data_IF_636708632019
#
_entry.id   IF_636708632019
#
_cell.length_a   1.000
_cell.length_b   1.000
_cell.length_c   1.000
_cell.angle_alpha   90.00
_cell.angle_beta   90.00
_cell.angle_gamma   90.00
#
_symmetry.space_group_name_H-M   'P 1'
#
loop_
_entity.id
_entity.type
_entity.pdbx_description
1 polymer ?
#
# COMPACT_ATOMS: atom_id res chain seq x y z
N UNK A 1 19.57 -59.24 41.53
CA UNK A 1 20.11 -58.32 42.67
C UNK A 1 19.65 -56.64 42.63
N UNK A 2 18.87 -56.39 43.24
CA UNK A 2 18.68 -55.79 44.69
C UNK A 2 19.81 -54.24 44.47
N UNK A 3 19.15 -53.24 44.42
CA UNK A 3 18.62 -52.77 45.63
C UNK A 3 17.19 -51.42 44.93
N UNK A 4 15.81 -51.46 45.34
CA UNK A 4 15.23 -50.38 45.41
C UNK A 4 15.38 -49.07 46.88
N UNK A 5 15.61 -47.89 46.83
CA UNK A 5 15.10 -46.94 48.09
C UNK A 5 14.07 -45.83 47.57
N UNK A 6 13.30 -45.87 47.79
CA UNK A 6 11.85 -44.90 47.61
C UNK A 6 12.68 -44.11 48.96
N UNK A 7 12.20 -42.59 49.24
CA UNK A 7 12.19 -41.18 50.35
C UNK A 7 11.32 -40.74 50.46
N UNK A 8 10.12 -40.60 50.47
CA UNK A 8 9.15 -39.53 50.84
C UNK A 8 9.49 -38.66 52.13
N UNK A 9 9.09 -37.41 52.17
CA UNK A 9 8.80 -36.98 53.58
C UNK A 9 8.54 -35.40 52.54
N UNK A 10 7.87 -34.59 54.17
CA UNK A 10 6.25 -33.98 54.14
C UNK A 10 5.45 -33.02 54.31
N UNK A 11 4.70 -32.38 54.03
CA UNK A 11 3.53 -31.44 54.35
C UNK A 11 4.06 -30.10 55.26
N UNK A 12 4.23 -28.91 54.87
CA UNK A 12 3.67 -28.04 55.73
C UNK A 12 3.21 -27.19 54.66
N UNK A 13 2.03 -26.41 54.06
CA UNK A 13 1.28 -25.85 55.74
C UNK A 13 1.16 -24.46 55.25
N UNK A 14 0.51 -23.81 54.31
CA UNK A 14 0.03 -21.79 54.62
C UNK A 14 -1.19 -22.55 54.04
N UNK A 15 -2.08 -21.78 54.40
CA UNK A 15 -3.56 -21.28 54.33
C UNK A 15 -3.69 -20.03 53.99
N UNK A 16 -4.42 -19.87 53.32
CA UNK A 16 -5.85 -19.03 53.16
C UNK A 16 -5.28 -17.61 53.40
N UNK A 17 -5.96 -16.09 52.74
CA UNK A 17 -6.34 -15.48 53.08
C UNK A 17 -7.38 -14.93 51.92
N UNK A 18 -8.79 -15.13 51.82
CA UNK A 18 -9.87 -15.08 50.87
C UNK A 18 -10.29 -13.55 51.48
N UNK A 19 -10.58 -12.39 50.65
CA UNK A 19 -10.66 -11.41 50.91
C UNK A 19 -11.79 -10.49 50.00
N UNK A 20 -12.94 -10.71 49.90
CA UNK A 20 -14.04 -10.40 49.54
C UNK A 20 -15.04 -10.06 50.52
N UNK A 21 -16.35 -8.61 50.46
CA UNK A 21 -16.57 -7.32 50.26
C UNK A 21 -17.25 -6.90 51.50
N UNK A 22 -17.25 -5.76 51.97
CA UNK A 22 -17.96 -4.78 52.60
C UNK A 22 -18.12 -3.31 52.38
N UNK A 23 -19.32 -2.61 52.93
CA UNK A 23 -20.06 -2.13 51.89
C UNK A 23 -20.00 -0.31 52.14
N UNK A 24 -21.02 0.44 51.39
CA UNK A 24 -21.64 1.61 51.29
C UNK A 24 -21.71 2.33 51.97
N UNK A 25 -21.64 3.69 51.22
CA UNK A 25 -22.07 4.99 51.81
C UNK A 25 -23.08 5.51 50.37
N UNK A 26 -24.28 5.89 51.07
CA UNK A 26 -25.38 6.85 50.15
C UNK A 26 -25.15 8.21 50.06
N UNK A 27 -25.80 8.52 49.08
CA UNK A 27 -26.30 10.29 48.77
C UNK A 27 -25.26 10.87 48.68
N UNK A 28 -25.52 11.76 47.21
CA UNK A 28 -27.11 12.39 46.78
C UNK A 28 -27.36 12.57 45.86
N UNK A 29 -28.46 12.42 44.85
CA UNK A 29 -29.17 12.97 43.58
C UNK A 29 -28.96 14.80 43.61
N UNK A 30 -28.75 14.92 42.39
CA UNK A 30 -30.22 16.05 42.28
C UNK A 30 -30.43 16.02 40.73
N UNK A 31 -31.64 15.49 40.53
CA UNK A 31 -32.73 15.73 39.44
C UNK A 31 -31.95 16.30 37.75
N UNK A 32 -32.44 15.97 36.52
CA UNK A 32 -33.69 16.47 35.45
C UNK A 32 -32.35 17.83 34.88
N UNK A 33 -32.16 17.39 33.92
CA UNK A 33 -32.79 18.09 32.40
C UNK A 33 -32.39 17.20 31.13
N UNK A 34 -34.09 16.74 30.76
CA UNK A 34 -34.08 16.35 29.85
C UNK A 34 -33.71 16.46 28.57
N UNK A 35 -33.13 15.81 27.57
CA UNK A 35 -32.27 16.15 26.37
C UNK A 35 -33.08 15.71 25.73
N UNK A 36 -34.36 15.88 24.65
CA UNK A 36 -34.64 15.22 23.70
C UNK A 36 -34.11 14.26 23.12
N UNK A 37 -34.32 13.30 22.22
CA UNK A 37 -33.26 12.57 21.34
C UNK A 37 -33.83 13.18 19.68
N UNK A 38 -32.64 13.27 18.89
CA UNK A 38 -32.86 13.66 17.92
C UNK A 38 -33.65 12.83 17.09
N UNK A 39 -34.98 13.00 16.28
CA UNK A 39 -35.92 12.62 15.43
C UNK A 39 -34.85 11.79 14.63
N UNK A 40 -34.98 10.09 13.97
CA UNK A 40 -34.52 9.52 13.19
C UNK A 40 -35.88 10.02 11.88
N UNK A 41 -34.75 10.49 11.11
CA UNK A 41 -35.16 10.90 9.70
C UNK A 41 -35.32 9.56 9.06
N UNK A 42 -37.12 9.01 8.31
CA UNK A 42 -37.20 7.95 7.99
C UNK A 42 -36.85 8.00 6.51
N UNK A 43 -36.20 7.19 5.85
CA UNK A 43 -36.54 6.93 4.69
C UNK A 43 -37.50 7.67 3.60
N UNK A 44 -36.78 7.91 2.40
CA UNK A 44 -37.93 8.82 1.52
C UNK A 44 -37.29 9.05 0.00
N UNK A 45 -37.30 8.61 -0.72
CA UNK A 45 -37.08 8.83 -2.42
C UNK A 45 -35.91 7.82 -2.86
N UNK A 46 -35.72 6.89 -3.52
CA UNK A 46 -35.23 6.37 -4.91
C UNK A 46 -35.16 7.62 -5.73
N UNK A 47 -34.12 8.70 -5.73
CA UNK A 47 -34.17 9.51 -6.96
C UNK A 47 -33.45 9.34 -8.03
N UNK A 48 -34.33 8.33 -9.30
CA UNK A 48 -33.17 8.66 -10.15
C UNK A 48 -31.90 9.22 -10.85
N UNK A 49 -31.08 9.24 -10.62
CA UNK A 49 -30.06 9.92 -11.13
C UNK A 49 -29.67 9.76 -12.51
N UNK A 50 -30.74 10.30 -13.52
CA UNK A 50 -29.80 9.73 -14.78
C UNK A 50 -28.46 10.84 -14.91
N UNK A 51 -27.79 10.64 -14.62
CA UNK A 51 -26.26 11.08 -14.79
C UNK A 51 -26.32 11.37 -16.44
N UNK A 52 -26.44 13.26 -16.65
CA UNK A 52 -26.00 13.49 -17.90
C UNK A 52 -24.51 13.57 -18.45
N UNK A 53 -24.36 12.88 -19.64
CA UNK A 53 -23.24 12.55 -19.86
C UNK A 53 -22.36 13.96 -19.87
N UNK A 54 -20.98 13.92 -19.53
CA UNK A 54 -20.49 15.33 -19.23
C UNK A 54 -19.95 16.05 -20.87
N UNK A 55 -20.09 16.92 -20.82
CA UNK A 55 -19.80 17.81 -22.45
C UNK A 55 -18.15 17.17 -23.00
N UNK A 56 -18.20 16.85 -23.77
CA UNK A 56 -16.43 16.88 -24.42
C UNK A 56 -16.59 18.33 -24.87
N UNK A 57 -15.00 18.70 -24.14
CA UNK A 57 -14.87 20.18 -23.98
C UNK A 57 -13.69 19.74 -23.13
N UNK A 58 -12.53 20.08 -24.25
CA UNK A 58 -11.14 21.11 -24.35
C UNK A 58 -9.94 20.15 -23.28
N UNK A 59 -8.72 19.66 -23.83
CA UNK A 59 -7.54 19.83 -22.92
C UNK A 59 -7.38 21.09 -22.50
N UNK A 60 -6.27 21.09 -20.95
CA UNK A 60 -5.50 21.61 -20.60
C UNK A 60 -5.51 23.23 -20.97
N UNK A 61 -5.15 23.89 -20.25
CA UNK A 61 -4.62 25.76 -19.92
C UNK A 61 -4.84 25.75 -18.31
N UNK A 62 -3.38 25.85 -18.11
CA UNK A 62 -2.93 25.85 -16.26
C UNK A 62 -1.68 26.72 -16.73
N UNK A 63 -1.40 27.64 -16.09
CA UNK A 63 -0.13 28.32 -16.22
C UNK A 63 0.72 27.94 -15.58
N UNK A 64 2.55 27.97 -15.93
CA UNK A 64 2.91 26.89 -15.48
C UNK A 64 3.33 27.45 -14.07
N UNK A 65 3.35 26.49 -13.55
CA UNK A 65 3.92 25.34 -12.26
C UNK A 65 5.55 25.80 -12.72
N UNK A 66 6.42 25.85 -11.91
CA UNK A 66 8.02 25.45 -12.71
C UNK A 66 7.60 23.69 -12.98
N UNK A 67 8.02 24.25 -14.13
CA UNK A 67 7.90 22.54 -14.74
C UNK A 67 9.47 22.19 -14.30
N UNK A 68 9.43 21.51 -13.27
CA UNK A 68 10.57 20.57 -12.42
C UNK A 68 10.97 19.47 -14.22
N UNK A 69 12.30 19.78 -14.24
CA UNK A 69 12.97 18.88 -16.04
C UNK A 69 12.91 17.71 -14.70
N UNK A 70 13.28 16.50 -16.08
CA UNK A 70 13.31 15.39 -15.62
C UNK A 70 15.10 15.01 -15.84
N UNK A 71 15.33 14.37 -14.43
CA UNK A 71 17.29 14.67 -14.14
C UNK A 71 17.47 14.21 -15.52
N UNK A 72 18.90 14.75 -15.71
CA UNK A 72 19.82 14.91 -16.99
C UNK A 72 19.82 13.22 -17.69
N UNK A 73 19.69 12.96 -18.92
CA UNK A 73 19.91 11.93 -19.37
C UNK A 73 18.24 10.68 -19.03
N UNK A 74 17.53 10.95 -18.41
CA UNK A 74 16.22 10.59 -18.50
C UNK A 74 15.41 11.28 -19.39
N UNK A 75 14.46 10.52 -20.22
CA UNK A 75 13.32 10.57 -20.96
C UNK A 75 11.94 9.96 -20.97
N UNK A 76 11.06 10.61 -20.65
CA UNK A 76 9.80 10.39 -20.57
C UNK A 76 8.96 10.24 -21.87
N UNK A 77 8.25 9.08 -22.38
CA UNK A 77 7.91 8.82 -23.30
C UNK A 77 6.32 9.38 -23.62
N UNK A 78 5.73 9.60 -24.52
CA UNK A 78 4.38 9.50 -24.10
C UNK A 78 3.60 8.61 -23.79
N UNK A 79 2.39 9.26 -23.34
CA UNK A 79 1.17 8.42 -22.73
C UNK A 79 1.00 7.59 -23.98
N UNK A 80 0.59 6.32 -22.94
CA UNK A 80 -0.41 5.29 -23.67
C UNK A 80 -1.35 4.74 -23.07
N UNK A 81 -2.86 4.65 -24.06
CA UNK A 81 -4.21 4.13 -23.19
C UNK A 81 -4.04 2.80 -23.37
N UNK A 82 -4.03 2.30 -22.08
CA UNK A 82 -3.89 0.45 -22.21
C UNK A 82 -5.26 -0.30 -22.03
N UNK A 83 -5.76 0.27 -21.32
CA UNK A 83 -7.36 -0.40 -21.12
C UNK A 83 -8.41 0.66 -20.56
N UNK A 84 -9.52 0.37 -20.10
CA UNK A 84 -10.34 1.24 -19.15
C UNK A 84 -10.49 1.21 -17.99
N UNK A 85 -10.65 2.30 -17.13
CA UNK A 85 -10.45 2.12 -15.94
C UNK A 85 -10.25 1.04 -15.04
N UNK A 86 -9.14 0.32 -14.87
CA UNK A 86 -8.87 -0.68 -13.48
C UNK A 86 -7.41 -0.50 -13.21
N UNK A 87 -7.07 -0.60 -12.42
CA UNK A 87 -5.65 -1.12 -11.54
C UNK A 87 -5.21 -1.80 -12.11
N UNK A 88 -3.93 -1.41 -12.19
CA UNK A 88 -2.89 -1.99 -13.11
C UNK A 88 -1.67 -2.39 -12.48
N UNK A 89 -0.77 -3.20 -12.50
CA UNK A 89 0.62 -2.91 -12.11
C UNK A 89 1.57 -3.49 -13.26
N UNK A 90 2.71 -2.80 -13.30
CA UNK A 90 3.68 -2.63 -14.53
C UNK A 90 5.02 -3.67 -13.95
N UNK A 91 5.09 -4.68 -15.14
CA UNK A 91 6.53 -5.22 -15.37
C UNK A 91 7.82 -4.78 -15.67
N UNK A 92 8.87 -5.63 -15.75
CA UNK A 92 9.68 -5.24 -17.07
C UNK A 92 9.45 -5.86 -18.43
N UNK A 93 8.33 -6.68 -18.63
CA UNK A 93 7.88 -7.15 -20.15
C UNK A 93 6.67 -6.57 -20.47
N UNK A 94 5.59 -5.77 -19.54
CA UNK A 94 4.33 -5.21 -19.42
C UNK A 94 3.65 -5.02 -18.84
N UNK A 95 2.14 -4.89 -18.49
CA UNK A 95 1.54 -4.25 -17.77
C UNK A 95 0.00 -5.41 -17.04
N UNK A 96 0.02 -5.46 -15.68
CA UNK A 96 -0.92 -7.27 -15.71
C UNK A 96 -2.36 -6.12 -15.30
N UNK A 97 -3.35 -6.33 -15.91
CA UNK A 97 -4.70 -5.71 -15.18
C UNK A 97 -5.24 -7.42 -14.60
N UNK A 98 -6.55 -7.16 -13.62
CA UNK A 98 -7.09 -8.32 -12.92
C UNK A 98 -8.92 -7.86 -13.57
N UNK A 99 -9.25 -8.37 -14.07
CA UNK A 99 -10.67 -8.57 -14.42
C UNK A 99 -11.74 -9.03 -13.22
N UNK A 100 -12.79 -8.45 -13.33
CA UNK A 100 -14.07 -8.75 -12.06
C UNK A 100 -13.77 -10.08 -12.16
N UNK A 101 -14.10 -10.78 -13.10
CA UNK A 101 -14.23 -12.87 -12.68
C UNK A 101 -12.62 -13.42 -12.73
N UNK A 102 -12.06 -12.48 -12.18
CA UNK A 102 -10.06 -12.80 -11.30
C UNK A 102 -9.42 -13.25 -12.75
N UNK A 103 -9.64 -12.78 -14.05
CA UNK A 103 -8.76 -13.30 -14.74
C UNK A 103 -7.49 -12.18 -15.00
N UNK A 104 -6.57 -12.58 -15.41
CA UNK A 104 -5.22 -11.60 -15.59
C UNK A 104 -5.06 -11.61 -17.25
N UNK A 105 -5.16 -10.30 -17.12
CA UNK A 105 -5.17 -9.81 -18.86
C UNK A 105 -3.75 -9.11 -18.77
N UNK A 106 -3.04 -9.39 -19.79
CA UNK A 106 -1.38 -9.23 -20.13
C UNK A 106 -1.36 -8.06 -21.10
N UNK A 107 -0.87 -6.74 -20.90
CA UNK A 107 -0.77 -5.90 -21.68
C UNK A 107 1.47 -5.81 -22.14
N UNK A 108 1.52 -6.52 -23.04
CA UNK A 108 2.70 -6.30 -23.61
C UNK A 108 3.25 -5.21 -23.70
N UNK A 109 4.91 -4.84 -23.02
CA UNK A 109 5.96 -3.72 -23.36
C UNK A 109 6.99 -3.66 -23.77
N UNK A 110 7.08 -3.31 -25.15
CA UNK A 110 8.36 -3.52 -25.65
C UNK A 110 9.30 -1.92 -25.39
N UNK A 111 10.82 -2.19 -24.75
CA UNK A 111 11.31 -0.88 -24.77
C UNK A 111 11.82 -0.59 -25.93
N UNK A 112 11.67 0.80 -25.79
CA UNK A 112 12.19 1.69 -27.03
C UNK A 112 13.85 1.62 -26.70
N UNK A 113 14.43 1.71 -27.64
CA UNK A 113 16.41 2.16 -27.67
C UNK A 113 16.21 3.35 -26.60
N UNK A 114 17.46 3.50 -25.90
CA UNK A 114 17.85 4.61 -25.38
C UNK A 114 17.74 5.76 -26.20
N UNK A 115 18.73 5.26 -27.12
CA UNK A 115 19.27 6.53 -28.26
C UNK A 115 18.01 7.36 -29.26
N UNK A 116 16.96 6.38 -29.51
CA UNK A 116 14.89 6.91 -29.78
C UNK A 116 14.81 8.10 -29.16
N UNK A 117 14.39 8.82 -30.12
CA UNK A 117 13.74 10.34 -29.87
C UNK A 117 12.20 9.55 -28.66
N UNK A 118 11.94 10.71 -27.59
CA UNK A 118 10.41 10.61 -26.82
C UNK A 118 9.48 10.24 -28.19
N UNK A 119 8.59 9.40 -27.74
CA UNK A 119 7.64 9.25 -28.37
C UNK A 119 6.69 8.31 -27.80
N UNK A 120 5.35 7.82 -28.20
CA UNK A 120 4.27 7.02 -27.87
C UNK A 120 5.24 5.47 -27.07
N UNK A 121 4.76 5.05 -25.73
CA UNK A 121 5.08 4.45 -25.16
C UNK A 121 4.41 3.22 -25.90
N UNK A 122 5.38 1.79 -26.16
CA UNK A 122 5.18 0.94 -27.08
C UNK A 122 4.45 -0.18 -26.12
N UNK A 123 3.57 -0.11 -25.70
CA UNK A 123 2.42 -0.72 -25.00
C UNK A 123 1.15 -1.87 -25.50
N UNK A 124 0.73 -2.87 -25.43
CA UNK A 124 -0.51 -2.83 -26.98
C UNK A 124 -1.29 -2.82 -25.71
N UNK A 125 -2.65 -2.11 -26.15
CA UNK A 125 -3.56 -2.00 -25.28
C UNK A 125 -4.68 -3.28 -25.00
N UNK A 126 -5.13 -3.15 -24.34
CA UNK A 126 -6.08 -4.38 -23.53
C UNK A 126 -7.46 -4.14 -24.72
N UNK A 127 -8.02 -4.98 -25.16
CA UNK A 127 -9.77 -4.93 -25.84
C UNK A 127 -10.46 -5.62 -24.53
N UNK A 128 -10.82 -5.20 -23.79
CA UNK A 128 -11.75 -5.09 -22.76
C UNK A 128 -12.70 -4.37 -22.56
N UNK A 129 -14.07 -4.33 -22.13
CA UNK A 129 -15.30 -3.74 -22.15
C UNK A 129 -15.12 -3.01 -20.85
N UNK A 130 -15.57 -2.08 -20.15
CA UNK A 130 -15.44 -1.59 -19.40
C UNK A 130 -15.91 -2.10 -17.98
N UNK A 131 -16.89 -2.59 -18.51
CA UNK A 131 -17.59 -3.47 -17.13
C UNK A 131 -16.97 -4.47 -16.86
N UNK A 132 -16.05 -4.84 -17.35
CA UNK A 132 -14.94 -6.29 -16.77
C UNK A 132 -13.87 -5.51 -16.21
N UNK A 133 -13.89 -4.35 -15.45
CA UNK A 133 -12.30 -3.42 -14.68
C UNK A 133 -13.24 -2.81 -13.60
N UNK A 134 -12.69 -2.46 -12.21
CA UNK A 134 -13.26 -2.11 -11.45
C UNK A 134 -12.30 -1.27 -10.93
N UNK A 135 -12.71 0.32 -11.18
CA UNK A 135 -12.03 1.15 -11.56
C UNK A 135 -11.20 1.66 -9.95
N UNK A 136 -12.14 1.50 -9.03
CA UNK A 136 -11.60 1.86 -7.98
C UNK A 136 -11.02 0.45 -7.11
N UNK A 137 -10.77 -0.69 -7.18
CA UNK A 137 -10.07 -1.57 -7.02
C UNK A 137 -8.47 -1.43 -6.23
N UNK A 138 -8.00 -2.10 -5.85
CA UNK A 138 -6.68 -2.35 -5.75
C UNK A 138 -5.63 -3.51 -6.48
N UNK A 139 -4.97 -2.54 -7.52
CA UNK A 139 -4.11 -3.44 -8.47
C UNK A 139 -3.38 -4.67 -7.82
N UNK A 140 -3.18 -5.55 -8.23
CA UNK A 140 -2.58 -6.97 -8.10
C UNK A 140 -0.84 -6.48 -7.79
N UNK A 141 -0.06 -7.31 -6.63
CA UNK A 141 1.92 -7.12 -6.63
C UNK A 141 2.04 -8.33 -7.79
N UNK A 142 3.04 -8.16 -8.52
CA UNK A 142 3.54 -8.79 -9.10
C UNK A 142 5.00 -9.91 -8.17
N UNK A 143 4.83 -10.47 -8.33
CA UNK A 143 6.20 -11.51 -7.85
C UNK A 143 6.79 -12.51 -8.96
N UNK A 144 7.85 -12.59 -9.52
CA UNK A 144 8.09 -13.34 -11.04
C UNK A 144 6.70 -13.34 -11.64
N UNK A 145 6.92 -14.78 -12.03
CA UNK A 145 5.58 -14.73 -13.13
C UNK A 145 4.30 -14.78 -12.81
N UNK A 146 3.55 -14.23 -11.68
CA UNK A 146 2.61 -14.45 -11.06
C UNK A 146 1.90 -12.99 -10.41
N UNK A 147 0.93 -12.76 -10.18
CA UNK A 147 0.19 -11.61 -9.83
C UNK A 147 -0.57 -12.74 -8.95
N UNK A 148 -1.10 -11.06 -7.74
CA UNK A 148 -1.21 -11.65 -6.17
C UNK A 148 -2.30 -10.43 -6.57
N UNK A 149 -3.57 -11.17 -5.45
CA UNK A 149 -4.36 -10.02 -5.29
C UNK A 149 -5.45 -10.22 -3.94
N UNK A 150 -6.45 -9.66 -3.99
CA UNK A 150 -7.52 -10.03 -3.23
C UNK A 150 -8.76 -9.80 -3.69
N UNK A 151 -9.63 -11.00 -3.85
CA UNK A 151 -10.88 -10.84 -4.19
C UNK A 151 -11.76 -11.50 -3.36
N UNK A 152 -12.82 -10.87 -2.70
CA UNK A 152 -13.82 -10.86 -1.71
C UNK A 152 -12.85 -11.19 -0.61
N UNK A 153 -13.00 -12.17 0.03
CA UNK A 153 -12.31 -12.61 1.23
C UNK A 153 -11.13 -13.41 0.84
N UNK A 154 -10.99 -13.76 -0.10
CA UNK A 154 -9.68 -14.47 -0.33
C UNK A 154 -8.41 -13.52 -1.38
N UNK A 155 -6.97 -14.63 -0.89
CA UNK A 155 -5.96 -14.16 -1.53
C UNK A 155 -5.62 -14.98 -2.25
N UNK A 156 -5.60 -14.62 -3.81
CA UNK A 156 -5.38 -14.84 -4.88
C UNK A 156 -4.18 -15.23 -5.80
N UNK A 157 -3.61 -15.83 -6.18
CA UNK A 157 -2.54 -16.38 -7.36
C UNK A 157 -2.75 -16.62 -8.94
N UNK A 158 -2.54 -16.19 -9.56
CA UNK A 158 -2.69 -16.28 -11.21
C UNK A 158 -1.19 -16.09 -11.89
N UNK A 159 -0.51 -17.21 -12.76
CA UNK A 159 0.30 -16.63 -13.63
C UNK A 159 -0.20 -15.75 -14.50
N UNK A 160 1.06 -14.43 -15.13
CA UNK A 160 0.38 -13.30 -15.58
C UNK A 160 -0.06 -13.58 -16.75
N UNK A 161 0.48 -14.32 -17.70
CA UNK A 161 -0.31 -14.90 -18.74
C UNK A 161 -1.42 -15.94 -18.60
N UNK A 162 -2.83 -15.52 -18.12
CA UNK A 162 -3.69 -17.24 -17.66
C UNK A 162 -2.73 -17.91 -17.28
N UNK A 163 -3.60 -18.63 -16.99
CA UNK A 163 -3.70 -19.96 -15.99
C UNK A 163 -4.55 -20.47 -14.69
N UNK A 164 -4.19 -21.42 -14.11
CA UNK A 164 -5.21 -21.70 -12.72
C UNK A 164 -5.27 -21.08 -11.94
N UNK A 165 -6.44 -20.50 -11.24
CA UNK A 165 -6.73 -19.71 -10.48
C UNK A 165 -6.11 -20.63 -8.83
N UNK A 166 -5.57 -19.81 -8.30
CA UNK A 166 -5.20 -20.50 -7.26
C UNK A 166 -5.58 -19.71 -6.31
N UNK A 167 -6.16 -20.20 -4.57
CA UNK A 167 -6.44 -19.61 -3.71
C UNK A 167 -5.85 -19.85 -2.37
N UNK A 168 -4.80 -19.10 -2.12
CA UNK A 168 -3.94 -18.76 -0.94
C UNK A 168 -4.35 -18.99 0.62
N UNK A 169 -5.25 -18.40 0.49
CA UNK A 169 -5.81 -17.92 1.63
C UNK A 169 -7.26 -17.15 1.97
N UNK A 170 -8.30 -17.33 2.78
CA UNK A 170 -9.59 -17.41 2.90
C UNK A 170 -9.95 -16.28 3.83
N UNK A 171 -9.60 -15.70 4.26
CA UNK A 171 -9.65 -14.73 5.24
C UNK A 171 -8.78 -13.55 5.57
N UNK A 172 -8.92 -12.92 4.14
CA UNK A 172 -8.36 -11.22 3.59
C UNK A 172 -9.05 -10.60 3.48
N UNK A 173 -8.83 -9.47 3.95
CA UNK A 173 -9.58 -8.34 4.17
C UNK A 173 -10.23 -7.32 2.65
N UNK A 174 -11.38 -7.76 1.90
CA UNK A 174 -12.13 -7.28 1.14
C UNK A 174 -11.24 -5.91 0.58
N UNK A 175 -11.07 -5.25 -0.49
CA UNK A 175 -10.40 -3.78 -1.28
C UNK A 175 -8.74 -3.91 -0.64
N UNK A 176 -8.11 -4.69 0.11
CA UNK A 176 -6.76 -4.36 0.65
C UNK A 176 -5.51 -4.67 -0.28
N UNK A 177 -4.72 -4.33 -0.65
CA UNK A 177 -3.39 -4.51 -1.37
C UNK A 177 -2.52 -5.40 -0.84
N UNK A 178 -2.29 -6.61 -1.59
CA UNK A 178 -1.33 -7.20 -1.40
C UNK A 178 0.13 -6.99 -1.62
N UNK A 179 1.29 -7.14 -0.56
CA UNK A 179 2.78 -6.90 -1.22
C UNK A 179 3.50 -7.44 -1.06
N UNK A 180 4.80 -7.81 -2.09
CA UNK A 180 5.57 -8.75 -2.27
C UNK A 180 6.72 -8.17 -2.22
N UNK A 181 7.62 -8.69 -1.68
CA UNK A 181 9.17 -8.50 -1.38
C UNK A 181 9.38 -8.14 -2.80
N UNK A 182 10.70 -7.00 -3.48
CA UNK A 182 10.81 -6.30 -4.34
C UNK A 182 11.78 -7.33 -5.37
N UNK A 183 12.07 -8.38 -4.38
CA UNK A 183 12.99 -9.47 -5.29
C UNK A 183 13.25 -10.69 -4.13
N UNK A 184 13.24 -11.95 -5.09
CA UNK A 184 13.30 -12.97 -4.35
C UNK A 184 14.79 -13.27 -4.18
N UNK A 185 15.69 -13.60 -2.67
CA UNK A 185 17.16 -14.55 -3.26
C UNK A 185 16.69 -15.87 -4.03
N UNK A 186 18.10 -16.29 -4.25
CA UNK A 186 18.06 -17.61 -5.02
C UNK A 186 17.86 -18.61 -3.63
N UNK A 187 16.49 -19.33 -4.14
CA UNK A 187 15.58 -20.36 -3.30
C UNK A 187 14.83 -20.10 -2.14
N UNK A 188 14.76 -18.61 -1.90
CA UNK A 188 13.61 -18.78 -1.13
C UNK A 188 12.26 -18.91 -1.91
N UNK A 189 11.43 -18.89 -1.17
CA UNK A 189 9.80 -19.45 -1.62
C UNK A 189 9.10 -18.05 -2.03
N UNK A 190 8.05 -18.23 -2.83
CA UNK A 190 7.34 -17.05 -3.33
C UNK A 190 6.63 -16.56 -1.86
N UNK A 191 6.13 -15.23 -1.84
CA UNK A 191 5.60 -14.91 -0.40
C UNK A 191 5.07 -13.28 -0.50
N UNK A 192 3.45 -13.05 0.36
CA UNK A 192 2.81 -12.44 0.38
C UNK A 192 2.38 -11.69 1.43
N UNK A 193 2.40 -10.87 1.16
CA UNK A 193 2.11 -9.84 2.67
C UNK A 193 0.44 -9.51 2.48
N UNK A 194 -0.49 -9.54 3.53
CA UNK A 194 -1.60 -8.65 2.84
C UNK A 194 -2.77 -8.69 4.22
N UNK A 195 -3.52 -8.13 4.47
CA UNK A 195 -4.67 -7.44 5.52
C UNK A 195 -5.49 -8.51 5.84
N UNK A 196 -5.79 -9.31 7.17
CA UNK A 196 -6.82 -10.34 7.33
C UNK A 196 -7.89 -9.83 7.86
N UNK A 197 -9.17 -10.63 7.89
CA UNK A 197 -10.09 -9.95 9.25
C UNK A 197 -11.21 -8.99 8.86
N UNK A 198 -12.74 -9.09 9.50
CA UNK A 198 -13.38 -8.29 9.43
C UNK A 198 -13.24 -7.42 10.44
N UNK A 199 -13.19 -7.59 11.85
CA UNK A 199 -13.90 -6.38 12.92
C UNK A 199 -12.02 -6.25 13.03
N UNK A 200 -11.23 -7.23 13.57
CA UNK A 200 -9.83 -7.22 14.12
C UNK A 200 -8.96 -7.28 13.01
N UNK A 201 -8.42 -5.90 12.06
CA UNK A 201 -7.47 -6.48 11.07
C UNK A 201 -6.43 -6.42 11.63
N UNK A 202 -5.85 -7.92 10.83
CA UNK A 202 -3.98 -8.01 11.03
C UNK A 202 -3.37 -8.66 9.42
N UNK A 203 -2.02 -7.95 9.96
CA UNK A 203 -1.08 -8.14 8.62
C UNK A 203 -1.05 -9.37 8.44
N UNK A 204 -0.58 -10.20 7.53
CA UNK A 204 -0.50 -11.58 7.38
C UNK A 204 0.55 -11.90 6.64
N UNK A 205 1.58 -12.98 6.51
CA UNK A 205 2.39 -13.62 5.48
C UNK A 205 1.89 -14.66 5.13
N UNK A 206 1.45 -14.92 3.67
CA UNK A 206 1.61 -16.23 2.99
C UNK A 206 2.73 -16.24 2.66
N UNK A 207 3.60 -17.91 2.78
CA UNK A 207 4.65 -18.46 2.42
C UNK A 207 4.88 -19.29 1.65
N UNK A 208 4.76 -19.94 0.60
CA UNK A 208 4.78 -20.95 -0.35
C UNK A 208 5.73 -22.58 -0.35
N UNK A 209 4.51 -23.04 0.46
CA UNK A 209 4.84 -24.48 1.15
C UNK A 209 4.81 -24.54 2.54
N UNK A 210 4.67 -23.41 3.18
CA UNK A 210 4.26 -23.26 4.59
C UNK A 210 3.01 -22.52 5.10
N UNK A 211 2.33 -21.82 4.33
CA UNK A 211 0.99 -21.47 4.80
C UNK A 211 1.45 -20.18 5.10
N UNK A 212 0.31 -19.47 5.67
CA UNK A 212 0.05 -18.49 6.17
C UNK A 212 0.21 -18.20 7.71
N UNK A 213 1.83 -16.87 8.49
CA UNK A 213 1.18 -16.74 9.09
C UNK A 213 0.95 -15.51 10.02
N UNK A 214 0.68 -14.96 10.85
CA UNK A 214 0.86 -13.33 11.64
C UNK A 214 1.60 -12.55 11.81
N UNK A 215 1.74 -11.25 11.15
CA UNK A 215 2.97 -10.63 10.82
C UNK A 215 2.59 -9.29 12.32
N UNK A 216 1.83 -9.45 12.60
CA UNK A 216 0.96 -7.69 13.40
C UNK A 216 1.06 -8.60 14.51
N UNK A 217 1.01 -7.92 15.77
CA UNK A 217 0.36 -8.48 17.35
C UNK A 217 -1.45 -8.82 17.19
N UNK A 218 -1.33 -8.91 18.18
CA UNK A 218 -2.93 -9.58 18.24
C UNK A 218 -3.97 -7.93 18.45
N UNK A 219 -3.45 -7.39 19.30
CA UNK A 219 -4.50 -5.86 19.12
C UNK A 219 -4.36 -4.85 17.87
N UNK A 220 -3.72 -5.28 17.05
CA UNK A 220 -3.25 -4.41 15.85
C UNK A 220 -4.96 -4.44 15.34
N UNK A 221 -4.35 -2.80 14.60
CA UNK A 221 -5.57 -2.35 13.64
C UNK A 221 -5.10 -1.97 11.86
N UNK A 222 -4.79 -2.83 11.86
CA UNK A 222 -3.32 -2.96 10.09
C UNK A 222 -4.40 -2.48 9.38
N UNK A 223 -4.24 -1.68 8.47
CA UNK A 223 -4.89 -1.08 7.45
C UNK A 223 -4.36 -1.69 6.07
N UNK A 224 -2.73 -1.50 6.09
CA UNK A 224 -1.73 -1.51 4.75
C UNK A 224 -0.33 -2.19 5.42
N UNK A 225 -0.19 -2.94 3.83
CA UNK A 225 1.32 -3.66 4.69
C UNK A 225 2.56 -3.24 2.88
N UNK A 226 3.77 -3.47 3.64
CA UNK A 226 4.45 -3.50 2.58
C UNK A 226 5.56 -4.26 3.17
N UNK A 227 6.27 -5.19 2.26
CA UNK A 227 7.48 -5.93 2.08
C UNK A 227 9.07 -5.12 1.49
N UNK A 228 9.75 -4.83 2.21
CA UNK A 228 11.45 -4.71 1.81
C UNK A 228 12.62 -5.49 2.02
N UNK A 229 13.56 -5.89 1.76
CA UNK A 229 14.48 -6.09 2.06
C UNK A 229 15.59 -5.71 2.10
N UNK A 230 16.42 -5.92 3.70
CA UNK A 230 17.41 -5.34 4.14
C UNK A 230 18.88 -5.85 3.96
N UNK A 231 20.10 -5.83 4.06
CA UNK A 231 20.90 -6.57 4.02
C UNK A 231 21.11 -7.53 4.75
N UNK A 232 20.26 -7.83 5.88
CA UNK A 232 20.29 -8.63 6.64
C UNK A 232 18.96 -9.14 6.74
N UNK A 233 17.99 -9.70 5.60
CA UNK A 233 16.96 -10.18 5.29
C UNK A 233 15.85 -9.35 4.87
N UNK A 234 14.47 -9.93 5.47
CA UNK A 234 13.33 -8.85 4.90
C UNK A 234 12.27 -8.14 6.05
N UNK A 235 11.91 -7.21 5.61
CA UNK A 235 11.07 -6.14 6.84
C UNK A 235 9.63 -6.40 6.87
N UNK A 236 8.82 -6.73 6.96
CA UNK A 236 7.85 -6.25 6.87
C UNK A 236 7.46 -4.80 7.57
N UNK A 237 6.49 -4.09 6.91
CA UNK A 237 5.78 -2.61 7.59
C UNK A 237 4.28 -2.81 7.52
N UNK A 238 4.18 -2.68 8.64
CA UNK A 238 2.04 -2.32 9.01
C UNK A 238 1.82 -1.60 9.26
N UNK A 239 0.98 -0.43 8.81
CA UNK A 239 0.43 0.60 8.87
C UNK A 239 -1.31 0.32 9.79
N UNK A 240 -0.78 1.14 11.18
CA UNK A 240 -2.22 0.29 12.00
C UNK A 240 -2.87 1.89 11.98
N UNK A 241 -4.19 1.76 12.25
CA UNK A 241 -4.90 2.94 11.66
C UNK A 241 -5.74 3.01 13.13
N UNK A 242 -6.03 4.05 13.53
CA UNK A 242 -6.96 3.94 15.06
C UNK A 242 -7.20 5.52 14.74
N UNK A 243 -8.51 5.56 15.86
CA UNK A 243 -9.27 7.37 15.69
C UNK A 243 -8.31 8.27 16.62
N UNK A 244 -7.81 8.71 15.55
CA UNK A 244 -6.76 10.02 16.23
C UNK A 244 -5.42 9.50 15.92
N UNK A 245 -5.18 8.09 15.57
CA UNK A 245 -3.68 8.10 15.49
C UNK A 245 -3.07 7.46 14.76
N UNK A 246 -2.06 6.82 14.18
CA UNK A 246 -1.83 5.73 13.07
C UNK A 246 0.07 5.85 13.36
N UNK A 247 -0.01 4.32 13.54
CA UNK A 247 1.61 3.70 13.78
C UNK A 247 2.45 3.09 12.70
N UNK A 248 3.17 3.10 12.53
CA UNK A 248 4.01 2.28 11.67
C UNK A 248 4.67 1.37 12.38
N UNK A 249 4.46 -0.12 11.89
CA UNK A 249 4.71 -1.12 12.54
C UNK A 249 6.21 -1.38 11.72
N UNK A 250 7.43 -1.72 12.25
CA UNK A 250 8.32 -2.34 11.01
C UNK A 250 8.71 -3.82 11.94
N UNK A 251 9.28 -5.22 11.43
CA UNK A 251 8.72 -6.40 11.52
C UNK A 251 10.12 -7.28 11.21
N UNK A 252 11.61 -7.62 11.43
CA UNK A 252 12.39 -8.53 10.68
C UNK A 252 11.44 -9.61 10.53
N UNK A 253 12.11 -10.03 9.10
CA UNK A 253 11.75 -11.61 8.58
C UNK A 253 13.14 -11.92 8.16
N UNK A 254 13.25 -13.36 9.00
CA UNK A 254 14.48 -13.83 8.43
C UNK A 254 13.66 -15.48 7.88
N UNK A 255 14.15 -16.13 6.78
CA UNK A 255 13.89 -17.49 6.36
C UNK A 255 14.95 -18.76 7.13
N UNK A 256 14.52 -19.42 7.80
CA UNK A 256 14.84 -20.64 8.05
C UNK A 256 14.11 -21.97 7.84
N UNK A 257 15.07 -22.70 6.97
CA UNK A 257 14.00 -23.74 6.80
C UNK A 257 13.17 -23.71 5.89
N UNK A 258 13.08 -22.28 4.69
CA UNK A 258 11.69 -21.76 4.20
C UNK A 258 10.64 -21.99 4.92
N UNK A 259 11.02 -21.26 6.57
CA UNK A 259 10.27 -20.82 7.34
C UNK A 259 10.14 -19.30 7.89
N UNK A 260 9.29 -18.62 7.48
CA UNK A 260 9.38 -17.23 7.88
C UNK A 260 9.63 -17.30 9.56
N UNK A 261 10.48 -16.88 10.49
CA UNK A 261 11.09 -16.66 11.26
C UNK A 261 10.96 -15.05 11.65
N UNK A 262 9.90 -14.05 12.57
CA UNK A 262 9.14 -13.08 12.76
C UNK A 262 10.29 -12.62 13.88
N UNK A 263 10.87 -11.72 14.11
CA UNK A 263 11.54 -10.75 14.63
C UNK A 263 10.59 -9.93 15.49
N UNK A 264 11.35 -9.34 16.37
CA UNK A 264 10.53 -8.01 17.36
C UNK A 264 9.86 -7.12 16.53
N UNK A 265 8.81 -6.76 17.25
CA UNK A 265 7.71 -6.10 16.38
C UNK A 265 8.40 -4.49 17.16
N UNK A 266 8.38 -3.24 16.22
CA UNK A 266 9.06 -2.39 16.58
C UNK A 266 8.09 -1.24 15.87
N UNK A 267 7.72 -0.07 16.31
CA UNK A 267 7.30 1.17 16.28
C UNK A 267 8.04 2.19 15.47
N UNK A 268 8.25 2.40 14.55
CA UNK A 268 9.21 3.08 13.96
C UNK A 268 8.55 4.60 13.77
N UNK A 269 6.99 4.66 14.01
CA UNK A 269 6.45 6.15 13.66
C UNK A 269 5.16 5.94 14.38
N UNK A 270 4.44 7.24 14.98
CA UNK A 270 3.43 7.33 15.16
C UNK A 270 2.87 9.10 14.81
N UNK A 271 1.85 8.89 14.70
CA UNK A 271 1.06 10.24 13.67
C UNK A 271 -0.35 10.26 13.69
N UNK A 272 -0.58 11.41 12.82
CA UNK A 272 -2.12 11.69 12.82
C UNK A 272 -2.91 10.48 12.48
N UNK A 273 -4.49 10.87 12.43
CA UNK A 273 -5.02 9.69 11.65
C UNK A 273 -5.28 9.32 9.79
N UNK A 274 -5.12 8.07 9.68
CA UNK A 274 -4.83 7.66 8.45
C UNK A 274 -6.74 7.38 7.65
N UNK A 275 -6.51 7.29 6.93
CA UNK A 275 -7.98 6.51 6.24
C UNK A 275 -7.73 5.24 6.20
N UNK A 276 -9.06 4.11 6.16
CA UNK A 276 -8.66 3.50 5.79
C UNK A 276 -8.06 2.44 5.12
N UNK A 277 -8.31 3.53 3.97
CA UNK A 277 -7.78 2.93 2.30
C UNK A 277 -6.13 3.40 2.27
N UNK A 278 -5.44 4.40 3.22
CA UNK A 278 -4.00 4.61 3.02
C UNK A 278 -3.09 3.29 3.18
N UNK A 279 -2.13 3.83 2.27
CA UNK A 279 -1.53 2.34 1.50
C UNK A 279 0.10 2.93 2.04
N UNK A 280 0.85 2.27 3.13
CA UNK A 280 2.37 1.83 3.28
C UNK A 280 2.83 1.65 1.89
N UNK A 281 4.06 2.76 1.77
CA UNK A 281 4.71 1.97 -0.20
C UNK A 281 6.16 1.50 0.78
N UNK A 282 7.20 0.40 0.42
CA UNK A 282 8.42 0.35 0.47
C UNK A 282 9.50 0.84 -0.14
N UNK A 283 10.67 1.57 -0.16
CA UNK A 283 11.55 1.22 -1.31
C UNK A 283 12.90 1.08 -0.81
N UNK A 284 13.82 1.99 -1.61
CA UNK A 284 15.03 1.31 -0.93
C UNK A 284 16.09 3.10 -1.82
N UNK A 285 16.58 3.67 -0.80
CA UNK A 285 17.83 4.44 -1.84
C UNK A 285 19.23 4.66 -1.02
N UNK A 286 20.31 4.37 -1.65
CA UNK A 286 21.66 4.55 -1.56
C UNK A 286 21.40 3.32 -0.52
N UNK A 287 21.31 1.90 -0.56
CA UNK A 287 21.35 1.26 0.48
C UNK A 287 20.35 1.17 1.83
N UNK A 288 19.87 2.22 2.01
CA UNK A 288 18.89 2.47 2.76
C UNK A 288 17.42 2.12 2.79
N UNK A 289 16.62 1.62 3.49
CA UNK A 289 15.73 1.07 3.34
C UNK A 289 14.21 2.31 3.69
N UNK A 290 13.67 2.47 2.95
CA UNK A 290 12.48 3.65 3.21
C UNK A 290 11.06 3.29 2.94
N UNK A 291 10.27 3.65 4.06
CA UNK A 291 8.45 3.63 4.01
C UNK A 291 8.21 4.47 3.40
N UNK A 292 6.95 4.48 2.63
CA UNK A 292 6.49 5.88 2.05
C UNK A 292 5.05 5.86 2.15
N UNK A 293 4.63 7.11 3.43
CA UNK A 293 2.94 7.18 3.66
C UNK A 293 2.40 8.69 2.99
N UNK A 294 1.15 8.70 2.03
CA UNK A 294 0.59 9.81 1.95
C UNK A 294 -0.28 9.86 2.99
N UNK A 295 -0.19 11.03 4.03
CA UNK A 295 -1.38 10.95 5.21
C UNK A 295 -0.84 12.86 5.68
N UNK A 296 -1.88 12.84 6.63
CA UNK A 296 -2.01 13.96 7.04
C UNK A 296 -0.80 14.02 8.26
N UNK A 297 -0.38 15.43 8.20
CA UNK A 297 1.06 15.59 9.49
C UNK A 297 0.57 16.25 10.23
N UNK A 298 -0.72 17.08 10.27
CA UNK A 298 -1.26 17.68 10.87
C UNK A 298 -2.57 17.58 10.90
N UNK A 299 -3.39 18.73 11.59
CA UNK A 299 -4.46 18.61 11.29
C UNK A 299 -5.07 19.58 10.14
N UNK A 300 -3.99 20.25 9.21
CA UNK A 300 -4.41 21.49 8.32
C UNK A 300 -2.84 20.74 7.45
N UNK A 301 -2.56 20.46 7.76
CA UNK A 301 -1.07 19.68 6.61
C UNK A 301 -1.18 18.59 6.44
N UNK A 302 -0.93 18.24 5.23
CA UNK A 302 -0.76 16.74 4.40
C UNK A 302 0.30 16.67 3.74
N UNK A 303 0.83 15.54 3.13
CA UNK A 303 2.56 15.51 2.58
C UNK A 303 2.77 13.49 2.97
N UNK A 304 3.91 13.86 1.87
CA UNK A 304 3.91 12.34 1.82
C UNK A 304 5.24 12.64 2.67
N UNK A 305 5.15 11.36 4.17
CA UNK A 305 6.02 11.07 4.87
C UNK A 305 6.85 9.99 4.38
N UNK A 306 8.34 10.33 4.80
CA UNK A 306 8.97 9.18 3.87
C UNK A 306 10.02 8.73 5.25
N UNK A 307 9.75 7.78 6.00
CA UNK A 307 10.26 6.75 6.81
C UNK A 307 12.19 6.27 6.74
N UNK A 308 13.05 6.59 7.65
CA UNK A 308 14.52 6.22 6.83
C UNK A 308 14.34 4.78 8.32
N UNK A 309 14.19 3.46 7.77
CA UNK A 309 14.01 2.75 8.32
C UNK A 309 15.91 1.95 8.79
N UNK A 310 16.73 2.48 8.32
CA UNK A 310 18.33 1.66 8.17
C UNK A 310 18.92 0.56 8.11
N UNK A 311 20.24 -0.11 8.58
CA UNK A 311 20.24 -1.61 8.68
C UNK A 311 19.68 -2.12 9.73
N UNK A 312 19.40 -1.82 10.41
CA UNK A 312 19.22 -1.81 12.01
C UNK A 312 17.92 -0.95 12.68
N UNK A 313 16.90 -2.01 12.28
CA UNK A 313 15.60 -1.30 12.92
C UNK A 313 15.37 -0.45 14.46
N UNK A 314 15.22 1.11 14.86
CA UNK A 314 15.36 0.98 15.95
C UNK A 314 13.83 1.82 16.09
N UNK A 315 13.38 1.98 17.51
CA UNK A 315 12.54 2.50 17.34
C UNK A 315 12.42 4.53 17.05
N UNK A 316 11.39 5.11 16.77
CA UNK A 316 11.31 6.20 16.20
C UNK A 316 12.27 6.37 14.89
N UNK A 317 11.70 6.01 13.79
CA UNK A 317 12.43 6.28 12.33
C UNK A 317 12.54 7.78 12.37
N UNK A 318 13.79 7.78 11.74
CA UNK A 318 14.04 9.15 10.92
C UNK A 318 13.04 9.70 9.56
N UNK A 319 12.10 10.64 9.58
CA UNK A 319 10.59 11.02 9.53
C UNK A 319 11.43 12.51 8.10
N UNK A 320 11.23 12.29 7.29
CA UNK A 320 11.04 13.56 6.28
C UNK A 320 9.91 13.25 5.43
N UNK A 321 9.56 14.74 5.48
CA UNK A 321 8.52 15.39 4.69
C UNK A 321 8.23 15.80 3.27
N UNK A 322 7.34 15.56 2.70
CA UNK A 322 6.80 16.89 1.26
C UNK A 322 5.90 16.77 1.83
N UNK A 323 5.64 18.27 2.04
CA UNK A 323 4.38 18.71 2.54
C UNK A 323 3.69 19.15 1.06
N UNK A 324 2.11 18.85 0.73
CA UNK A 324 1.96 19.96 -0.32
C UNK A 324 0.61 20.50 -0.09
N UNK A 325 -0.05 21.74 -0.71
CA UNK A 325 -1.00 22.12 -0.39
C UNK A 325 -2.31 21.31 -0.31
N UNK A 326 -3.15 21.24 1.03
CA UNK A 326 -4.39 21.01 0.88
C UNK A 326 -3.99 19.08 0.92
N UNK A 327 -4.68 18.42 1.71
CA UNK A 327 -4.77 16.69 1.60
C UNK A 327 -5.43 16.45 0.51
N UNK A 328 -5.12 14.85 0.13
CA UNK A 328 -5.86 13.72 -0.53
C UNK A 328 -5.30 12.53 0.47
N UNK A 329 -6.80 12.12 0.76
CA UNK A 329 -6.78 10.70 1.50
C UNK A 329 -7.48 9.49 1.34
N UNK A 330 -7.19 8.45 0.39
CA UNK A 330 -5.79 7.97 0.26
C UNK A 330 -5.34 8.66 -0.82
N UNK A 331 -4.22 9.27 -0.71
CA UNK A 331 -3.24 9.17 -2.18
C UNK A 331 -2.35 8.47 -2.71
N UNK A 332 -2.71 7.94 -3.67
CA UNK A 332 -1.78 7.01 -4.61
C UNK A 332 0.13 7.10 -4.25
N UNK A 333 0.57 6.15 -3.95
CA UNK A 333 2.20 6.44 -3.75
C UNK A 333 2.47 4.83 -4.51
N UNK A 334 3.71 5.25 -5.68
CA UNK A 334 4.07 3.68 -5.42
C UNK A 334 5.87 3.93 -5.50
N UNK A 335 6.85 3.18 -5.68
CA UNK A 335 7.76 3.39 -5.12
C UNK A 335 8.44 2.37 -6.24
N UNK A 336 10.06 2.58 -6.69
CA UNK A 336 11.20 1.53 -7.26
C UNK A 336 12.51 2.82 -7.68
N UNK A 337 13.30 1.44 -7.88
CA UNK A 337 14.50 2.02 -8.26
C UNK A 337 14.18 2.12 -9.65
N UNK A 338 14.47 3.60 -10.45
CA UNK A 338 14.41 3.82 -12.15
C UNK A 338 15.90 4.22 -12.59
N UNK A 339 16.49 3.76 -13.42
CA UNK A 339 17.79 3.55 -13.87
C UNK A 339 19.00 4.31 -12.33
N UNK A 340 18.77 2.93 -11.48
CA UNK A 340 19.94 3.05 -10.33
C UNK A 340 19.53 4.42 -9.74
N UNK A 341 18.36 4.96 -9.56
CA UNK A 341 18.05 6.01 -9.03
C UNK A 341 16.51 5.68 -8.30
N UNK A 342 16.62 5.79 -7.12
CA UNK A 342 14.96 5.42 -6.47
C UNK A 342 14.33 6.51 -6.59
N UNK A 343 13.58 6.17 -6.82
CA UNK A 343 12.01 7.25 -7.09
C UNK A 343 10.62 6.66 -6.81
N UNK A 344 9.96 7.94 -6.18
CA UNK A 344 8.52 7.56 -5.51
C UNK A 344 7.51 8.70 -6.63
N UNK A 345 6.49 7.80 -7.12
CA UNK A 345 5.53 8.55 -7.47
C UNK A 345 4.15 8.38 -6.61
N UNK A 346 3.81 9.85 -6.87
CA UNK A 346 2.76 10.17 -5.81
C UNK A 346 1.78 11.06 -6.38
N UNK A 347 0.31 11.04 -6.13
CA UNK A 347 -0.81 11.52 -6.27
C UNK A 347 -0.31 12.85 -4.70
N UNK A 348 -0.88 14.51 -5.48
CA UNK A 348 -0.98 15.48 -4.54
C UNK A 348 -2.09 16.49 -4.94
N UNK A 349 -2.73 17.57 -4.55
CA UNK A 349 -3.59 18.39 -5.33
C UNK A 349 -2.45 19.12 -5.95
N UNK A 350 -2.72 20.17 -6.82
CA UNK A 350 -1.94 20.89 -7.84
C UNK A 350 -1.77 22.28 -7.13
N UNK A 351 -2.93 22.85 -6.20
CA UNK A 351 -2.86 23.68 -5.19
C UNK A 351 -4.15 24.22 -3.85
N UNK A 352 -3.99 24.69 -3.25
CA UNK A 352 -4.58 24.70 -1.82
C UNK A 352 -5.99 25.33 -2.40
N UNK A 353 -6.88 25.42 -3.61
CA UNK A 353 -7.89 25.42 -4.06
C UNK A 353 -8.76 24.03 -3.74
N UNK A 354 -10.24 24.59 -3.41
CA UNK A 354 -11.04 23.55 -3.47
C UNK A 354 -11.41 22.81 -4.79
N UNK A 355 -11.65 21.73 -4.82
CA UNK A 355 -11.16 20.83 -6.18
C UNK A 355 -10.14 21.07 -7.37
N UNK A 356 -8.81 21.28 -6.76
CA UNK A 356 -7.70 21.62 -7.54
C UNK A 356 -7.61 20.14 -8.39
N UNK A 357 -7.61 20.50 -9.01
CA UNK A 357 -7.10 19.13 -10.29
C UNK A 357 -5.57 18.52 -9.06
N UNK A 358 -5.61 17.32 -9.27
CA UNK A 358 -4.55 15.89 -8.73
C UNK A 358 -3.27 16.02 -10.02
N UNK A 359 -2.19 16.63 -9.21
CA UNK A 359 -1.11 15.83 -10.20
C UNK A 359 -0.08 14.68 -9.87
N UNK A 360 -0.01 13.95 -10.38
CA UNK A 360 0.75 12.91 -10.23
C UNK A 360 2.47 13.37 -10.55
N UNK A 361 3.27 13.48 -9.41
CA UNK A 361 4.50 13.41 -9.43
C UNK A 361 5.66 12.38 -9.16
N UNK A 362 6.80 12.26 -9.92
CA UNK A 362 7.57 11.56 -10.15
C UNK A 362 8.98 12.70 -9.16
N UNK A 363 8.71 11.49 -8.12
CA UNK A 363 10.20 12.38 -6.84
C UNK A 363 11.43 11.94 -6.82
N UNK A 364 12.30 12.00 -7.24
CA UNK A 364 13.58 11.80 -6.63
C UNK A 364 14.10 11.45 -5.69
N UNK A 365 14.38 10.31 -4.83
CA UNK A 365 14.37 9.88 -3.62
C UNK A 365 16.34 9.81 -3.53
N UNK A 366 16.58 10.63 -2.41
CA UNK A 366 17.87 10.64 -2.20
C UNK A 366 18.22 11.02 -0.83
N UNK A 367 19.38 10.43 0.02
CA UNK A 367 19.50 10.46 1.58
C UNK A 367 18.21 10.08 1.96
N UNK A 368 17.01 9.33 1.83
CA UNK A 368 16.01 9.61 2.58
C UNK A 368 14.96 10.49 2.33
N UNK A 369 14.93 11.13 1.57
CA UNK A 369 14.43 12.41 1.34
C UNK A 369 13.79 12.44 -0.28
N UNK A 370 12.69 13.13 -0.24
CA UNK A 370 12.39 13.54 -1.97
C UNK A 370 13.02 15.14 -1.75
N UNK A 371 13.73 14.96 -3.25
CA UNK A 371 14.35 16.32 -3.19
C UNK A 371 13.56 16.98 -4.74
N UNK A 372 13.19 16.69 -5.67
CA UNK A 372 12.91 16.65 -7.10
C UNK A 372 11.43 16.09 -7.57
N UNK A 373 10.70 17.17 -7.78
CA UNK A 373 9.24 16.26 -8.69
C UNK A 373 9.22 16.33 -9.46
N UNK A 374 9.02 15.68 -10.68
CA UNK A 374 8.26 16.35 -12.02
C UNK A 374 7.18 15.23 -12.31
N UNK A 375 6.15 16.74 -12.14
CA UNK A 375 4.32 16.22 -12.82
C UNK A 375 4.52 15.54 -14.14
N UNK A 376 4.05 14.15 -14.21
CA UNK A 376 4.09 13.26 -14.67
C UNK A 376 2.94 12.87 -15.70
N UNK A 377 1.90 13.65 -14.81
CA UNK A 377 0.59 13.58 -15.28
C UNK A 377 -0.72 14.51 -14.28
N UNK A 378 -1.71 15.09 -15.44
CA UNK A 378 -2.91 15.47 -14.19
C UNK A 378 -4.40 15.34 -14.34
N UNK A 379 -5.02 15.10 -13.21
CA UNK A 379 -6.72 14.58 -13.69
C UNK A 379 -7.40 15.31 -12.26
N UNK A 380 -8.29 14.76 -12.57
CA UNK A 380 -9.82 14.82 -10.99
C UNK A 380 -9.06 14.22 -10.09
N UNK A 381 -8.51 13.31 -10.54
CA UNK A 381 -8.78 12.18 -9.42
C UNK A 381 -7.74 10.85 -9.92
N UNK A 382 -7.24 10.44 -9.05
CA UNK A 382 -6.24 9.18 -9.18
C UNK A 382 -6.51 8.39 -8.07
N UNK A 383 -6.90 6.75 -8.99
CA UNK A 383 -8.00 6.11 -8.44
C UNK A 383 -6.54 4.79 -7.96
N UNK A 384 -5.28 4.66 -8.66
CA UNK A 384 -4.22 3.35 -8.63
C UNK A 384 -3.01 4.48 -9.32
N UNK A 385 -1.97 4.38 -8.78
CA UNK A 385 -0.38 3.95 -9.26
C UNK A 385 0.45 3.00 -8.62
N UNK A 386 0.84 3.14 -9.72
CA UNK A 386 2.26 1.57 -9.31
C UNK A 386 3.34 2.63 -10.21
N UNK A 387 4.55 1.76 -10.20
CA UNK A 387 5.54 1.52 -11.01
C UNK A 387 6.83 0.22 -11.00
N UNK A 388 7.10 0.41 -11.81
CA UNK A 388 7.66 -0.53 -12.05
C UNK A 388 9.16 -0.44 -12.57
N UNK A 389 10.67 -0.89 -11.91
CA UNK A 389 11.97 0.39 -12.26
C UNK A 389 13.11 -1.13 -12.64
N UNK A 390 13.99 -0.57 -13.32
CA UNK A 390 14.96 -1.26 -13.80
C UNK A 390 16.42 -0.35 -14.36
N UNK A 391 17.30 -0.57 -14.41
CA UNK A 391 19.14 0.20 -14.86
C UNK A 391 18.92 1.01 -15.92
N UNK A 392 17.94 0.00 -17.29
CA UNK A 392 17.42 0.59 -18.33
C UNK A 392 16.39 2.03 -17.94
N UNK A 393 15.21 2.01 -17.07
CA UNK A 393 14.33 2.80 -17.14
C UNK A 393 13.08 2.28 -16.32
N UNK A 394 11.85 2.26 -16.43
CA UNK A 394 10.59 1.94 -15.47
C UNK A 394 9.69 2.33 -16.80
N UNK A 395 8.49 1.93 -16.24
CA UNK A 395 7.50 1.89 -16.38
C UNK A 395 6.20 1.85 -15.63
N UNK A 396 5.41 3.19 -15.40
CA UNK A 396 4.16 2.83 -14.66
C UNK A 396 3.12 2.93 -15.13
N UNK A 397 2.11 2.85 -14.27
CA UNK A 397 1.00 3.03 -14.93
C UNK A 397 -0.46 3.46 -13.59
N UNK A 398 -0.88 4.48 -14.25
CA UNK A 398 -1.92 5.04 -13.54
C UNK A 398 -3.53 4.80 -13.94
N UNK A 399 -4.26 4.89 -12.89
CA UNK A 399 -6.06 4.66 -13.37
C UNK A 399 -6.90 6.19 -12.80
N UNK A 400 -7.09 6.45 -14.24
CA UNK A 400 -7.81 8.37 -14.10
C UNK A 400 -8.64 8.71 -15.24
N UNK A 401 -9.29 9.39 -15.33
CA UNK A 401 -10.29 9.53 -15.93
C UNK A 401 -11.01 8.81 -16.77
N UNK A 402 -11.56 7.42 -16.05
CA UNK A 402 -12.05 6.66 -16.58
C UNK A 402 -11.16 5.71 -17.33
N UNK A 403 -10.05 5.65 -17.57
CA UNK A 403 -9.09 5.34 -18.14
C UNK A 403 -7.77 4.61 -17.13
N UNK A 404 -6.84 3.40 -17.97
CA UNK A 404 -5.88 2.92 -17.49
C UNK A 404 -4.59 3.32 -18.34
N UNK A 405 -3.86 4.40 -17.91
CA UNK A 405 -2.51 5.14 -18.58
C UNK A 405 -1.15 3.82 -18.39
N UNK A 406 -0.44 4.29 -19.44
CA UNK A 406 0.84 3.53 -19.17
C UNK A 406 2.01 4.78 -19.73
N UNK A 407 3.03 4.40 -19.47
CA UNK A 407 4.05 5.69 -19.45
C UNK A 407 5.65 5.24 -19.03
N UNK A 408 6.62 5.14 -20.22
CA UNK A 408 7.79 4.63 -19.38
C UNK A 408 9.04 5.81 -19.78
N UNK A 409 9.67 5.46 -18.79
CA UNK A 409 10.51 6.23 -18.32
C UNK A 409 12.22 5.57 -18.80
N UNK A 410 13.01 5.99 -19.74
CA UNK A 410 14.37 5.75 -20.14
C UNK A 410 15.50 6.64 -19.91
N UNK A 411 16.82 5.88 -19.47
CA UNK A 411 17.77 6.09 -19.38
C UNK A 411 18.48 5.99 -20.71
N UNK A 412 19.20 7.76 -21.06
CA UNK A 412 20.24 7.47 -22.27
C UNK A 412 21.66 7.32 -22.36
#
# INVERSE_FOLDING_TARGET
>A
MRCAWLLLLPCLGCTRTEQAPEPAASATSPADAAAKPPKQASSGASGDLTADAPPAGSHAGAAPAEQFELPPGWVLDELADVAPAGPATPTSSGLVVISRDNQTHFAAYTPRAPADPPGSTQIAALDLPATELVAMRRGPAVLGSHAYWVAGRQLLRRALRGGELEVLAEDARHSTRVATPPSLARGEPAMVAYIAGEETLKARLWVEGEGTSTLSEDAASAISVALTRTSSGLVALSLDARTGMTSLHARPLSMKARRPALGDDIVVWVGGPADPLTEIVAGESGGQRLGFVAVSRTTTEFGLATFQLGDRLRARADVSWLAYPNGIDPAPVASATVCKTSVVLFAHPASSEPRALQELSLGIVDQGRVTRAAVVARSRAFANVSLAGGPRGGLFAYTADRRTWARAIRCR
#
